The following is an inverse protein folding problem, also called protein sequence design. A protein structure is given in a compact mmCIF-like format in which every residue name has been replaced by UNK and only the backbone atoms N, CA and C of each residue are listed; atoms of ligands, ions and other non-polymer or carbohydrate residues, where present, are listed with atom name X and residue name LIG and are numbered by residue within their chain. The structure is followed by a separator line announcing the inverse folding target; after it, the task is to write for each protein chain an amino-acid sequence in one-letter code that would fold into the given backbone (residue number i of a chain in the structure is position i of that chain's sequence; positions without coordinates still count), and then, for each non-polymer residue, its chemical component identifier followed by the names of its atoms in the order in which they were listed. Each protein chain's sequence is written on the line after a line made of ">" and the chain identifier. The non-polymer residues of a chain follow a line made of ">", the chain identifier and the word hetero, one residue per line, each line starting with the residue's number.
data_IF_427864913604
#
_entry.id   IF_427864913604
#
_cell.length_a   1.000
_cell.length_b   1.000
_cell.length_c   1.000
_cell.angle_alpha   90.00
_cell.angle_beta   90.00
_cell.angle_gamma   90.00
#
_symmetry.space_group_name_H-M   'P 1'
#
loop_
_entity.id
_entity.type
_entity.pdbx_description
1 polymer ?
#
# COMPACT_ATOMS: atom_id res chain seq x y z
N UNK A 1 -16.95 -14.17 10.40
CA UNK A 1 -15.53 -15.07 10.66
C UNK A 1 -14.37 -13.72 9.71
N UNK A 2 -13.05 -13.76 9.90
CA UNK A 2 -12.37 -12.93 9.16
C UNK A 2 -11.85 -13.47 8.06
N UNK A 3 -11.77 -12.40 6.72
CA UNK A 3 -11.32 -13.01 5.37
C UNK A 3 -10.67 -12.09 4.75
N UNK A 4 -9.19 -12.18 4.46
CA UNK A 4 -7.83 -11.40 4.13
C UNK A 4 -8.37 -11.28 2.60
N UNK A 5 -8.13 -9.64 2.15
CA UNK A 5 -8.04 -9.28 0.66
C UNK A 5 -6.55 -8.67 0.41
N UNK A 6 -6.61 -9.28 -0.55
CA UNK A 6 -5.45 -8.66 -1.22
C UNK A 6 -5.77 -7.23 -2.45
N UNK A 7 -5.09 -6.50 -2.65
CA UNK A 7 -5.09 -5.03 -3.58
C UNK A 7 -6.19 -3.94 -2.83
N UNK A 8 -6.49 -4.01 -1.70
CA UNK A 8 -6.99 -2.91 -1.01
C UNK A 8 -6.24 -1.88 -0.52
N UNK A 9 -6.48 -1.01 -1.10
CA UNK A 9 -5.24 -0.10 -0.80
C UNK A 9 -6.00 1.73 -0.23
N UNK A 10 -7.36 1.79 -0.82
CA UNK A 10 -8.03 3.34 -0.13
C UNK A 10 -9.06 2.95 -0.03
N UNK A 11 -10.06 3.81 0.50
CA UNK A 11 -10.88 3.62 1.11
C UNK A 11 -12.27 3.38 0.11
N UNK A 12 -11.78 3.69 -1.47
CA UNK A 12 -12.69 3.29 -2.64
C UNK A 12 -12.45 1.71 -2.23
N UNK A 13 -11.68 1.49 -2.16
CA UNK A 13 -11.17 -0.33 -2.37
C UNK A 13 -12.07 -1.02 -1.00
N UNK A 14 -12.35 0.05 0.31
CA UNK A 14 -13.84 -0.54 1.17
C UNK A 14 -14.53 -0.83 1.11
N UNK A 15 -15.37 0.27 0.08
CA UNK A 15 -16.56 0.80 -0.25
C UNK A 15 -16.88 -0.10 -1.50
N UNK A 16 -15.82 -0.54 -2.34
CA UNK A 16 -16.24 -1.96 -3.56
C UNK A 16 -16.26 -3.00 -2.72
N UNK A 17 -15.76 -3.56 -1.65
CA UNK A 17 -15.47 -4.58 -0.90
C UNK A 17 -16.88 -4.87 -0.36
N UNK A 18 -17.19 -3.85 0.24
CA UNK A 18 -18.46 -3.82 0.99
C UNK A 18 -19.60 -4.22 0.43
N UNK A 19 -19.33 -3.64 -1.17
CA UNK A 19 -21.02 -3.72 -1.59
C UNK A 19 -20.90 -5.07 -2.29
N UNK A 20 -19.55 -5.77 -2.82
CA UNK A 20 -19.36 -7.28 -2.55
C UNK A 20 -19.99 -7.84 -2.45
N UNK A 21 -19.70 -7.98 -0.94
CA UNK A 21 -20.47 -8.75 0.38
C UNK A 21 -21.82 -8.27 0.26
N UNK A 22 -22.29 -7.04 -0.12
CA UNK A 22 -23.46 -6.70 0.46
C UNK A 22 -24.48 -7.55 -0.86
N UNK A 23 -24.16 -7.41 -1.81
CA UNK A 23 -24.68 -8.17 -3.62
C UNK A 23 -24.83 -9.60 -3.02
N UNK A 24 -23.60 -10.16 -2.20
CA UNK A 24 -24.30 -11.67 -1.97
C UNK A 24 -25.25 -12.01 -0.90
N UNK A 25 -25.17 -10.92 -0.34
CA UNK A 25 -26.31 -10.79 1.24
C UNK A 25 -25.60 -11.81 2.50
N UNK A 26 -24.15 -11.25 2.41
CA UNK A 26 -23.54 -11.66 3.52
C UNK A 26 -23.31 -10.56 4.65
N UNK A 27 -23.67 -10.13 5.77
CA UNK A 27 -23.73 -9.29 6.44
C UNK A 27 -21.89 -8.79 7.13
N UNK A 28 -21.35 -7.84 7.16
CA UNK A 28 -19.98 -7.33 7.61
C UNK A 28 -19.95 -6.97 8.71
N UNK A 29 -19.61 -6.92 9.85
CA UNK A 29 -19.73 -6.51 11.30
C UNK A 29 -18.25 -5.02 10.71
N UNK A 30 -17.55 -5.45 10.01
CA UNK A 30 -16.46 -4.06 9.81
C UNK A 30 -15.64 -4.63 8.64
N UNK A 31 -14.85 -3.49 7.84
CA UNK A 31 -14.71 -3.24 6.33
C UNK A 31 -13.51 -2.86 6.38
N UNK A 32 -11.82 -3.12 7.00
CA UNK A 32 -11.04 -2.15 6.98
C UNK A 32 -9.51 -2.52 5.46
N UNK A 33 -8.70 -1.88 5.46
CA UNK A 33 -7.52 -2.01 4.37
C UNK A 33 -7.36 -3.11 4.73
N UNK A 34 -7.65 -4.64 3.77
CA UNK A 34 -6.94 -5.98 3.84
C UNK A 34 -7.61 -7.11 4.42
N UNK A 35 -9.10 -6.26 5.22
CA UNK A 35 -9.37 -7.43 6.01
C UNK A 35 -11.28 -6.84 6.07
N UNK A 36 -11.89 -8.29 5.91
CA UNK A 36 -13.37 -8.30 6.12
C UNK A 36 -13.30 -9.48 7.54
N UNK A 37 -14.85 -8.36 8.30
CA UNK A 37 -15.02 -9.20 9.29
C UNK A 37 -16.47 -9.50 9.05
N UNK A 38 -16.81 -10.69 8.88
CA UNK A 38 -18.62 -11.11 8.42
C UNK A 38 -19.14 -11.78 9.86
N UNK A 39 -20.28 -11.08 10.17
CA UNK A 39 -21.19 -11.35 11.14
C UNK A 39 -21.31 -13.25 10.96
N UNK A 40 -21.34 -13.31 9.99
CA UNK A 40 -21.59 -15.50 10.43
C UNK A 40 -20.78 -15.89 9.54
N UNK A 41 -20.39 -16.84 9.50
CA UNK A 41 -19.83 -17.97 8.74
C UNK A 41 -20.10 -18.15 7.30
N UNK A 42 -19.52 -18.10 6.44
CA UNK A 42 -19.98 -18.07 5.00
C UNK A 42 -19.61 -19.65 4.33
N UNK A 43 -20.71 -19.94 4.08
CA UNK A 43 -20.76 -21.29 3.35
C UNK A 43 -20.06 -21.51 2.13
N UNK A 44 -19.05 -22.61 1.63
CA UNK A 44 -18.39 -22.81 0.80
C UNK A 44 -18.77 -22.35 -0.46
N UNK A 45 -19.97 -22.70 -0.82
CA UNK A 45 -20.65 -21.94 -2.45
C UNK A 45 -20.18 -20.94 -2.38
N UNK A 46 -21.44 -20.21 -1.41
CA UNK A 46 -21.27 -18.53 -1.43
C UNK A 46 -19.99 -18.09 -1.54
N UNK A 47 -18.52 -18.65 -0.88
CA UNK A 47 -17.60 -18.45 -0.84
C UNK A 47 -16.51 -17.72 -1.99
N UNK A 48 -17.01 -19.19 -2.71
CA UNK A 48 -16.56 -18.83 -4.75
C UNK A 48 -17.23 -18.32 -5.14
N UNK A 49 -18.63 -17.67 -5.04
CA UNK A 49 -19.32 -16.69 -5.54
C UNK A 49 -18.34 -15.46 -5.64
N UNK A 50 -18.44 -15.44 -4.03
CA UNK A 50 -17.50 -14.05 -3.77
C UNK A 50 -16.01 -13.65 -4.53
N UNK A 51 -15.45 -14.98 -4.01
CA UNK A 51 -13.80 -15.17 -4.81
C UNK A 51 -13.50 -14.29 -6.17
N UNK A 52 -15.08 -15.00 -6.65
CA UNK A 52 -15.12 -14.79 -8.11
C UNK A 52 -15.18 -13.35 -8.69
N UNK A 53 -15.94 -12.68 -7.64
CA UNK A 53 -16.75 -11.42 -7.93
C UNK A 53 -15.72 -10.62 -6.91
N UNK A 54 -14.68 -10.75 -6.39
CA UNK A 54 -13.56 -10.02 -5.84
C UNK A 54 -12.70 -10.11 -7.11
N UNK A 55 -11.86 -11.00 -7.85
CA UNK A 55 -10.86 -11.50 -8.88
C UNK A 55 -11.48 -10.56 -10.24
N UNK A 56 -13.09 -10.77 -10.85
CA UNK A 56 -13.26 -10.12 -11.22
C UNK A 56 -13.19 -8.43 -11.26
N UNK A 57 -12.97 -7.95 -9.67
CA UNK A 57 -12.88 -6.60 -9.70
C UNK A 57 -11.76 -6.32 -8.91
N UNK A 58 -10.01 -7.02 -9.35
CA UNK A 58 -9.04 -6.96 -9.21
C UNK A 58 -8.65 -7.26 -7.30
N UNK A 59 -9.75 -7.97 -6.80
CA UNK A 59 -9.35 -8.18 -5.42
C UNK A 59 -8.99 -9.90 -5.63
N UNK A 60 -7.90 -10.44 -4.30
CA UNK A 60 -8.14 -11.46 -4.53
C UNK A 60 -7.92 -11.99 -2.58
N UNK A 61 -8.61 -12.86 -2.06
CA UNK A 61 -8.60 -13.44 -1.05
C UNK A 61 -7.58 -14.43 -0.74
N UNK A 62 -7.25 -13.98 0.37
CA UNK A 62 -5.43 -14.65 1.10
C UNK A 62 -6.34 -15.69 2.24
N UNK A 63 -5.27 -16.75 1.61
CA UNK A 63 -5.40 -17.71 2.98
C UNK A 63 -4.40 -18.19 3.40
N UNK A 64 -3.21 -17.66 2.68
CA UNK A 64 -1.59 -17.77 3.69
C UNK A 64 -1.58 -17.32 4.64
N UNK A 65 -0.93 -17.40 5.83
CA UNK A 65 -0.39 -16.23 6.90
C UNK A 65 0.50 -15.66 6.70
N UNK A 66 1.26 -15.85 5.75
CA UNK A 66 2.82 -15.04 5.72
C UNK A 66 2.07 -13.81 4.38
N UNK A 67 1.08 -14.29 3.07
CA UNK A 67 1.02 -13.26 2.18
C UNK A 67 -0.16 -12.34 2.97
N UNK A 68 -1.02 -12.86 4.02
CA UNK A 68 -1.72 -11.81 5.04
C UNK A 68 -0.86 -11.05 5.87
N UNK A 69 0.19 -11.93 6.41
CA UNK A 69 1.12 -10.03 7.08
C UNK A 69 1.94 -9.50 6.08
N UNK A 70 2.09 -9.88 4.98
CA UNK A 70 2.74 -8.95 3.88
C UNK A 70 1.87 -8.01 3.51
N UNK A 71 0.59 -8.58 2.61
CA UNK A 71 0.03 -7.33 2.61
C UNK A 71 -0.70 -6.53 3.77
N UNK A 72 -0.78 -6.58 4.93
CA UNK A 72 -0.52 -5.98 5.71
C UNK A 72 0.13 -5.15 5.83
N UNK A 73 1.38 -5.33 5.93
CA UNK A 73 2.67 -4.25 5.92
C UNK A 73 2.64 -3.65 4.61
N UNK A 74 2.29 -3.96 3.55
CA UNK A 74 1.96 -3.40 2.11
C UNK A 74 0.87 -1.79 2.51
N UNK A 75 -0.06 -2.45 3.46
CA UNK A 75 -1.36 -1.66 3.48
C UNK A 75 -1.06 -0.33 4.52
N UNK A 76 -0.15 -1.05 5.37
CA UNK A 76 0.45 0.00 6.85
C UNK A 76 1.36 1.05 5.94
N UNK A 77 2.66 0.61 5.12
CA UNK A 77 3.38 1.51 4.33
C UNK A 77 2.23 2.83 3.75
N UNK A 78 1.96 2.10 2.71
CA UNK A 78 0.86 3.14 1.51
C UNK A 78 0.61 3.77 2.64
N UNK A 79 -0.58 3.32 3.48
CA UNK A 79 -1.82 4.29 4.48
C UNK A 79 -0.70 5.75 4.85
N UNK A 80 0.85 5.16 5.83
CA UNK A 80 1.18 6.38 6.12
C UNK A 80 2.05 7.19 5.38
N UNK A 81 2.62 6.58 3.71
CA UNK A 81 2.97 7.61 3.02
C UNK A 81 2.08 8.60 2.62
N UNK A 82 0.56 7.66 2.65
CA UNK A 82 -0.72 8.66 1.49
C UNK A 82 -0.34 9.93 3.14
N UNK A 83 -0.49 9.55 4.45
CA UNK A 83 -0.86 11.01 5.17
C UNK A 83 -0.25 11.76 5.04
N UNK A 84 0.82 12.09 4.43
CA UNK A 84 1.98 13.38 3.66
C UNK A 84 3.01 13.34 5.37
N UNK A 85 2.64 13.24 6.42
CA UNK A 85 3.53 13.16 7.77
C UNK A 85 4.60 12.58 8.07
N UNK A 86 5.91 11.86 7.50
CA UNK A 86 6.66 11.34 7.90
C UNK A 86 7.91 12.44 8.32
N UNK A 87 8.12 12.06 9.74
CA UNK A 87 8.93 12.66 10.08
C UNK A 87 10.50 12.34 9.70
N UNK A 88 11.57 13.41 9.59
CA UNK A 88 12.75 13.26 8.81
C UNK A 88 13.52 12.17 9.89
N UNK A 89 13.43 11.72 10.89
CA UNK A 89 13.92 10.79 11.88
C UNK A 89 12.96 9.45 12.26
N UNK A 90 11.88 9.81 10.92
CA UNK A 90 11.56 8.47 11.03
C UNK A 90 11.90 6.90 10.66
N UNK A 91 11.42 5.86 11.59
CA UNK A 91 12.94 4.56 11.53
C UNK A 91 11.20 3.67 11.36
N UNK A 92 11.17 2.81 10.20
CA UNK A 92 10.72 1.92 9.25
C UNK A 92 10.21 0.78 10.43
N UNK A 93 11.47 0.29 10.73
CA UNK A 93 11.93 -0.36 11.73
C UNK A 93 10.55 -0.39 12.69
N UNK A 94 10.81 0.68 13.50
CA UNK A 94 9.97 0.90 15.09
C UNK A 94 8.53 1.23 14.39
N UNK A 95 8.71 1.90 13.70
CA UNK A 95 6.81 1.96 12.53
C UNK A 95 6.18 0.71 12.55
N UNK A 96 6.85 -0.36 11.67
CA UNK A 96 6.47 -1.22 11.45
C UNK A 96 6.37 -2.17 12.86
N UNK A 97 7.31 -2.61 13.50
CA UNK A 97 7.41 -3.21 14.69
C UNK A 97 6.25 -2.94 15.58
N UNK A 98 6.35 -1.55 15.76
CA UNK A 98 5.03 -1.55 17.03
C UNK A 98 3.64 -1.20 16.38
N UNK A 99 3.51 -1.55 15.05
CA UNK A 99 2.15 -1.56 14.88
C UNK A 99 1.74 -2.88 14.32
N UNK A 100 2.45 -3.96 13.98
CA UNK A 100 2.09 -5.21 14.24
C UNK A 100 2.62 -6.31 15.17
N UNK A 101 3.63 -5.45 16.21
CA UNK A 101 3.54 -6.10 17.41
C UNK A 101 4.55 -6.93 16.87
N UNK A 102 5.51 -7.15 16.18
CA UNK A 102 6.21 -7.92 15.94
C UNK A 102 8.15 -7.52 15.52
N UNK A 103 8.82 -8.51 15.66
CA UNK A 103 10.60 -7.68 15.69
C UNK A 103 10.67 -7.49 13.96
N UNK A 104 11.59 -6.53 13.41
CA UNK A 104 11.25 -6.30 12.62
C UNK A 104 12.38 -7.02 11.28
N UNK A 105 13.07 -7.78 12.16
CA UNK A 105 14.27 -9.02 11.31
C UNK A 105 12.71 -10.03 10.71
N UNK A 106 12.26 -10.44 11.53
CA UNK A 106 10.63 -11.88 11.26
C UNK A 106 9.99 -10.65 9.81
N UNK A 107 9.61 -9.61 10.39
CA UNK A 107 8.71 -8.81 9.14
C UNK A 107 9.38 -8.98 7.68
N UNK A 108 10.79 -8.47 7.41
CA UNK A 108 11.50 -8.10 7.01
C UNK A 108 12.01 -9.50 5.97
N UNK A 109 12.16 -10.16 6.89
CA UNK A 109 12.71 -11.86 6.27
C UNK A 109 11.26 -12.07 5.43
N UNK A 110 10.00 -12.56 6.10
CA UNK A 110 8.74 -12.66 5.67
C UNK A 110 8.15 -11.92 4.31
N UNK A 111 8.47 -10.65 4.55
CA UNK A 111 8.22 -9.55 3.50
C UNK A 111 8.93 -10.25 2.10
N UNK A 112 10.57 -10.07 2.24
CA UNK A 112 11.34 -10.50 1.43
C UNK A 112 11.85 -12.04 0.69
N UNK A 113 11.04 -12.74 1.11
CA UNK A 113 10.71 -14.36 0.92
C UNK A 113 9.39 -14.29 -0.05
N UNK A 114 8.54 -13.43 -0.07
CA UNK A 114 7.03 -13.29 -0.53
C UNK A 114 7.19 -12.30 -1.31
N UNK A 115 7.46 -11.36 -1.17
CA UNK A 115 8.20 -9.87 -2.78
C UNK A 115 9.76 -10.07 -3.25
N UNK A 116 9.64 -10.09 -4.23
CA UNK A 116 11.28 -10.13 -5.27
C UNK A 116 11.99 -8.63 -4.86
N UNK A 117 11.66 -8.46 -3.75
CA UNK A 117 12.25 -6.79 -3.15
C UNK A 117 12.29 -6.88 -1.41
N UNK A 118 13.23 -5.91 -1.43
CA UNK A 118 13.13 -6.28 0.50
C UNK A 118 12.00 -4.78 0.68
N UNK A 119 11.82 -4.36 1.88
CA UNK A 119 10.49 -3.89 2.85
C UNK A 119 11.19 -2.60 2.09
N UNK A 120 12.27 -2.09 2.72
CA UNK A 120 13.43 -0.74 2.62
C UNK A 120 13.04 -0.20 0.99
N UNK A 121 13.57 -1.10 0.36
CA UNK A 121 12.90 -0.69 -1.15
C UNK A 121 11.89 -0.65 -1.65
N UNK A 122 10.65 -1.47 -0.85
CA UNK A 122 9.38 -1.19 -1.11
C UNK A 122 8.80 0.09 -0.71
N UNK A 123 8.98 0.38 0.52
CA UNK A 123 9.00 1.49 1.33
C UNK A 123 9.65 2.59 0.17
N UNK A 124 10.77 2.58 -0.23
CA UNK A 124 11.14 3.91 -1.42
C UNK A 124 10.31 4.19 -2.44
N UNK A 125 10.20 2.37 -3.05
CA UNK A 125 9.80 2.71 -4.57
C UNK A 125 8.13 3.51 -4.17
N UNK A 126 7.06 3.27 -3.08
CA UNK A 126 5.90 4.03 -2.97
C UNK A 126 6.24 5.20 -2.59
N UNK A 127 7.64 5.80 -1.96
CA UNK A 127 7.58 7.07 -1.90
C UNK A 127 7.66 7.66 -2.91
N UNK A 128 8.87 7.46 -4.02
CA UNK A 128 8.91 7.57 -5.03
C UNK A 128 7.45 7.85 -5.91
N UNK A 129 6.61 6.55 -6.00
CA UNK A 129 5.52 6.55 -6.17
C UNK A 129 4.68 7.84 -6.17
N UNK A 130 4.48 8.25 -4.78
CA UNK A 130 3.68 9.45 -4.00
C UNK A 130 4.36 10.74 -4.69
N UNK A 131 5.68 10.87 -4.52
CA UNK A 131 6.52 12.42 -5.15
C UNK A 131 5.91 12.21 -6.54
N UNK A 132 5.89 11.35 -7.72
CA UNK A 132 5.39 11.62 -8.94
C UNK A 132 4.36 12.01 -8.93
N UNK A 133 3.03 11.70 -8.33
CA UNK A 133 1.64 11.95 -7.60
C UNK A 133 1.92 13.59 -7.19
N UNK A 134 2.37 13.91 -6.45
CA UNK A 134 2.59 15.16 -5.76
C UNK A 134 3.29 16.18 -6.72
N UNK A 135 3.87 15.65 -7.88
CA UNK A 135 4.88 17.17 -8.77
C UNK A 135 3.48 17.12 -10.20
N UNK A 136 2.72 15.99 -10.13
CA UNK A 136 2.22 16.22 -11.06
C UNK A 136 0.75 17.56 -10.95
N UNK A 137 -0.19 17.22 -9.46
CA UNK A 137 -0.88 18.05 -9.26
C UNK A 137 -0.71 19.59 -8.88
N UNK A 138 0.98 19.70 -8.40
CA UNK A 138 1.42 20.76 -8.44
C UNK A 138 0.73 21.53 -7.30
N UNK A 139 0.45 20.82 -6.47
CA UNK A 139 0.09 21.46 -4.94
C UNK A 139 0.98 22.16 -4.32
N UNK A 140 2.34 21.07 -4.22
CA UNK A 140 3.19 21.84 -3.27
C UNK A 140 4.50 21.73 -4.31
N UNK A 141 5.62 22.25 -3.28
CA UNK A 141 6.87 22.35 -3.84
C UNK A 141 7.80 21.54 -3.60
N UNK A 142 8.77 20.69 -4.30
CA UNK A 142 10.02 20.33 -3.87
C UNK A 142 10.48 19.88 -2.85
N UNK A 143 10.45 21.38 -2.11
CA UNK A 143 11.00 21.39 -0.65
C UNK A 143 9.79 21.28 0.18
N UNK A 144 8.20 21.01 -0.01
CA UNK A 144 7.22 20.81 0.90
C UNK A 144 7.51 19.60 0.75
N UNK A 145 7.28 18.71 -0.26
CA UNK A 145 7.52 17.06 -0.49
C UNK A 145 8.38 16.36 -0.05
N UNK A 146 10.03 17.20 0.34
CA UNK A 146 10.60 16.35 0.64
C UNK A 146 10.57 16.37 2.08
N UNK A 147 9.88 17.38 2.91
CA UNK A 147 9.45 17.51 4.10
C UNK A 147 8.72 17.08 4.87
N UNK A 148 7.18 16.72 4.07
CA UNK A 148 6.44 16.05 4.00
C UNK A 148 6.67 14.18 4.04
N UNK A 149 7.64 13.47 3.18
CA UNK A 149 8.45 12.53 3.18
C UNK A 149 9.49 12.33 3.87
N UNK A 150 9.39 13.08 4.77
CA UNK A 150 10.81 13.10 6.12
C UNK A 150 12.33 12.91 4.82
N UNK A 151 12.58 13.56 3.85
CA UNK A 151 14.06 13.66 3.13
C UNK A 151 14.30 14.80 3.74
N UNK A 152 15.83 14.44 4.11
CA UNK A 152 16.81 15.44 5.08
C UNK A 152 16.92 16.49 3.94
N UNK A 153 16.74 16.85 2.92
CA UNK A 153 17.01 18.09 1.91
C UNK A 153 16.19 17.38 0.39
N UNK A 154 15.94 18.03 -0.17
CA UNK A 154 15.52 18.27 -1.75
C UNK A 154 16.61 17.67 -2.30
N UNK A 155 17.68 17.68 -2.57
CA UNK A 155 18.70 17.19 -2.77
C UNK A 155 18.73 15.26 -2.61
N UNK A 156 18.79 15.06 -1.79
CA UNK A 156 18.31 13.64 -1.16
C UNK A 156 17.12 13.64 -2.15
N UNK A 157 15.84 13.87 -1.79
CA UNK A 157 15.08 13.27 -2.36
C UNK A 157 15.01 13.01 -4.18
N UNK A 158 15.75 14.69 -4.49
CA UNK A 158 15.80 14.46 -5.95
C UNK A 158 16.76 13.19 -6.59
N UNK A 159 17.90 13.23 -5.67
CA UNK A 159 19.03 11.84 -5.92
C UNK A 159 18.48 10.67 -5.98
N UNK A 160 17.40 10.33 -4.73
CA UNK A 160 16.54 8.99 -4.75
C UNK A 160 15.58 8.92 -5.65
N UNK A 161 15.08 10.43 -6.34
CA UNK A 161 13.69 9.98 -7.54
C UNK A 161 14.69 9.51 -8.81
N UNK A 162 16.13 10.68 -9.08
CA UNK A 162 16.59 10.16 -10.40
C UNK A 162 17.32 9.01 -10.33
N UNK A 163 17.53 8.17 -8.76
CA UNK A 163 18.00 6.69 -9.21
C UNK A 163 16.99 5.93 -9.39
N UNK A 164 15.63 5.68 -9.06
CA UNK A 164 14.38 4.70 -9.28
C UNK A 164 14.36 5.34 -10.79
N UNK A 165 13.92 6.66 -10.98
CA UNK A 165 13.00 7.33 -12.47
C UNK A 165 13.64 7.29 -13.66
N UNK A 166 15.07 7.25 -13.78
CA UNK A 166 16.17 7.64 -14.34
C UNK A 166 16.34 9.80 -15.07
N UNK A 167 15.55 10.29 -13.90
CA UNK A 167 14.85 11.41 -14.53
C UNK A 167 15.17 12.24 -13.11
N UNK A 168 15.58 13.75 -13.35
CA UNK A 168 15.37 14.51 -11.75
C UNK A 168 14.08 15.07 -11.55
N UNK A 169 13.41 15.25 -10.61
CA UNK A 169 12.09 15.86 -10.12
C UNK A 169 11.51 16.71 -11.31
N UNK A 170 12.31 17.59 -12.17
CA UNK A 170 12.17 18.61 -12.89
C UNK A 170 11.94 18.19 -14.51
N UNK A 171 12.98 17.64 -14.98
CA UNK A 171 12.81 16.39 -15.86
C UNK A 171 11.45 16.01 -15.89
N UNK A 172 11.07 14.87 -15.00
CA UNK A 172 9.96 14.55 -14.99
C UNK A 172 8.95 15.02 -15.05
N UNK A 173 8.29 16.38 -14.52
CA UNK A 173 7.30 17.12 -14.51
C UNK A 173 7.09 17.74 -16.36
N UNK A 174 8.03 17.63 -16.96
CA UNK A 174 8.34 17.97 -18.53
C UNK A 174 7.84 16.78 -19.41
N UNK A 175 7.77 15.51 -18.93
CA UNK A 175 7.50 14.11 -19.70
C UNK A 175 6.05 14.58 -19.99
N UNK A 176 5.53 13.67 -21.17
CA UNK A 176 4.61 13.84 -22.13
C UNK A 176 3.83 12.74 -21.18
N UNK A 177 4.29 11.44 -21.03
CA UNK A 177 4.30 10.38 -20.46
C UNK A 177 5.17 10.12 -19.35
N UNK A 178 4.53 9.64 -17.89
CA UNK A 178 4.76 9.85 -16.40
C UNK A 178 4.97 8.91 -15.75
N UNK A 179 4.54 7.48 -16.73
CA UNK A 179 4.77 6.17 -16.69
C UNK A 179 4.76 5.49 -15.37
N UNK A 180 3.09 6.35 -14.29
CA UNK A 180 2.90 6.47 -12.93
C UNK A 180 2.51 4.88 -12.88
N UNK A 181 3.14 4.18 -11.61
CA UNK A 181 2.79 2.66 -11.12
C UNK A 181 1.26 2.97 -10.33
N UNK A 182 0.73 1.84 -10.64
CA UNK A 182 -0.13 2.28 -9.58
C UNK A 182 -0.11 1.81 -8.00
N UNK A 183 -0.66 1.97 -6.90
CA UNK A 183 -0.38 1.69 -5.47
C UNK A 183 -0.27 0.10 -5.18
N UNK A 184 -0.99 -0.67 -6.15
CA UNK A 184 -1.10 -2.42 -6.31
C UNK A 184 -0.30 -2.97 -7.17
N UNK A 185 0.22 -2.29 -7.82
CA UNK A 185 1.48 -2.68 -8.75
C UNK A 185 2.75 -3.36 -8.42
N UNK A 186 2.81 -3.46 -7.03
CA UNK A 186 4.15 -3.83 -6.47
C UNK A 186 3.96 -5.16 -5.69
#
# INVERSE_FOLDING_TARGET
>A
MKIFIKNMVCNRCISAVEKIFGEADIPVNSVILGEVETATDISAGKMVDIEKTLLDTGFERIKDSAHQLVDKIKNIIIIKISELDIDENFLLSDFLSSKIHKDYSSLSKTFSQNENITLEQFFILHKIEKVKELLLYNEFTLTEIAGKLGYKSVQHLSSQFRNITGFTPTEFKKLKDHQRKTLDSF
#
